data_IF_825759053426
#
_entry.id   IF_825759053426
#
_cell.length_a   1.000
_cell.length_b   1.000
_cell.length_c   1.000
_cell.angle_alpha   90.00
_cell.angle_beta   90.00
_cell.angle_gamma   90.00
#
_symmetry.space_group_name_H-M   'P 1'
#
loop_
_entity.id
_entity.type
_entity.pdbx_description
1 polymer ?
#
# COMPACT_ATOMS: atom_id res chain seq x y z
N UNK A 1 8.33 -5.77 -20.82
CA UNK A 1 9.71 -4.63 -20.80
C UNK A 1 9.21 -3.66 -20.40
N UNK A 2 8.24 -2.87 -20.46
CA UNK A 2 7.59 -1.16 -20.11
C UNK A 2 7.33 -1.28 -18.86
N UNK A 3 7.55 -1.86 -17.65
CA UNK A 3 7.14 -1.53 -16.23
C UNK A 3 8.50 -1.12 -15.39
N UNK A 4 9.57 -1.04 -16.11
CA UNK A 4 10.53 -1.42 -15.24
C UNK A 4 11.26 0.36 -15.50
N UNK A 5 10.59 0.80 -16.15
CA UNK A 5 11.03 2.12 -16.42
C UNK A 5 10.33 3.23 -15.78
N UNK A 6 9.53 3.07 -15.12
CA UNK A 6 8.58 4.00 -13.89
C UNK A 6 9.36 4.46 -13.23
N UNK A 7 10.02 3.91 -12.21
CA UNK A 7 10.95 3.84 -11.44
C UNK A 7 11.86 4.79 -11.35
N UNK A 8 12.52 4.98 -12.50
CA UNK A 8 13.72 5.97 -13.09
C UNK A 8 13.47 7.75 -12.34
N UNK A 9 12.13 7.80 -12.97
CA UNK A 9 11.66 9.34 -12.76
C UNK A 9 11.60 9.99 -10.96
N UNK A 10 11.02 8.90 -10.44
CA UNK A 10 11.23 9.09 -8.66
C UNK A 10 11.99 9.25 -8.54
N UNK A 11 13.31 9.40 -8.96
CA UNK A 11 14.45 9.69 -8.12
C UNK A 11 14.93 10.86 -7.88
N UNK A 12 14.47 11.81 -8.25
CA UNK A 12 14.93 13.32 -8.54
C UNK A 12 13.85 14.40 -7.43
N UNK A 13 12.83 13.71 -6.80
CA UNK A 13 12.01 14.24 -5.57
C UNK A 13 12.81 14.39 -4.21
N UNK A 14 13.20 15.51 -3.49
CA UNK A 14 13.59 15.43 -2.45
C UNK A 14 13.28 14.62 -1.22
N UNK A 15 11.34 14.52 -1.19
CA UNK A 15 11.25 13.48 -0.52
C UNK A 15 11.24 12.13 -0.47
N UNK A 16 12.01 11.88 -1.73
CA UNK A 16 12.45 10.18 -1.96
C UNK A 16 13.74 10.24 -1.07
N UNK A 17 14.39 11.22 -1.21
CA UNK A 17 16.18 11.27 -0.25
C UNK A 17 15.84 11.11 1.21
N UNK A 18 14.37 11.45 1.87
CA UNK A 18 14.25 11.19 3.24
C UNK A 18 14.14 9.60 3.51
N UNK A 19 15.19 9.57 4.37
CA UNK A 19 15.28 8.22 5.24
C UNK A 19 13.82 7.78 5.74
N UNK A 20 13.69 6.10 5.22
CA UNK A 20 12.64 5.26 4.56
C UNK A 20 12.25 5.06 6.68
N UNK A 21 13.38 5.34 8.07
CA UNK A 21 12.88 5.22 9.08
C UNK A 21 11.51 6.33 9.12
N UNK A 22 12.44 7.88 9.34
CA UNK A 22 11.41 8.93 9.28
C UNK A 22 10.14 8.63 8.90
N UNK A 23 9.98 8.05 7.47
CA UNK A 23 8.67 8.34 6.65
C UNK A 23 8.12 7.74 7.62
N UNK A 24 8.66 6.18 8.00
CA UNK A 24 7.39 5.11 8.35
C UNK A 24 6.87 5.89 9.65
N UNK A 25 7.55 6.12 10.97
CA UNK A 25 7.26 6.77 11.67
C UNK A 25 6.13 7.92 11.66
N UNK A 26 6.32 8.92 10.88
CA UNK A 26 5.35 10.17 10.69
C UNK A 26 4.33 9.66 9.80
N UNK A 27 4.38 8.41 9.29
CA UNK A 27 3.21 7.81 8.74
C UNK A 27 2.23 6.93 9.86
N UNK A 28 2.93 6.58 10.39
CA UNK A 28 2.47 5.48 11.43
C UNK A 28 1.61 6.49 12.41
N UNK A 29 2.32 7.81 13.17
CA UNK A 29 1.89 9.01 13.94
C UNK A 29 0.72 9.46 13.33
N UNK A 30 0.46 9.98 11.87
CA UNK A 30 -0.68 10.47 11.31
C UNK A 30 -1.69 9.66 11.06
N UNK A 31 -1.68 8.40 10.82
CA UNK A 31 -2.16 6.88 11.02
C UNK A 31 -3.24 7.00 12.05
N UNK A 32 -2.66 6.84 12.94
CA UNK A 32 -3.17 7.20 14.49
C UNK A 32 -3.64 8.17 14.66
N UNK A 33 -3.31 9.45 14.37
CA UNK A 33 -3.93 11.09 14.29
C UNK A 33 -5.39 10.51 13.48
N UNK A 34 -5.50 10.20 12.56
CA UNK A 34 -6.78 9.92 11.36
C UNK A 34 -7.29 9.11 12.05
N UNK A 35 -7.55 7.84 12.41
CA UNK A 35 -8.21 7.03 12.50
C UNK A 35 -8.60 7.20 14.07
N UNK A 36 -8.35 8.02 14.79
CA UNK A 36 -8.80 8.45 15.91
C UNK A 36 -9.15 9.91 16.17
N UNK A 37 -9.44 10.47 15.03
CA UNK A 37 -10.05 11.86 15.18
C UNK A 37 -11.84 11.50 15.12
N UNK A 38 -12.67 12.41 16.00
CA UNK A 38 -13.43 12.69 16.08
C UNK A 38 -14.38 13.04 14.81
N UNK A 39 -13.78 14.03 14.13
CA UNK A 39 -14.30 14.22 13.15
C UNK A 39 -14.37 13.77 11.54
N UNK A 40 -14.61 14.54 10.35
CA UNK A 40 -14.64 13.83 8.81
C UNK A 40 -13.33 14.77 8.32
N UNK A 41 -12.99 16.38 9.32
CA UNK A 41 -12.79 17.33 8.59
C UNK A 41 -11.17 17.12 8.40
N UNK A 42 -10.66 16.66 9.82
CA UNK A 42 -8.87 16.54 9.62
C UNK A 42 -8.52 15.01 8.74
N UNK A 43 -9.59 13.87 8.57
CA UNK A 43 -8.62 12.70 7.90
C UNK A 43 -9.06 13.27 6.02
N UNK A 44 -9.76 14.17 5.94
CA UNK A 44 -9.88 14.84 4.73
C UNK A 44 -9.01 15.82 4.03
N UNK A 45 -8.44 16.51 5.44
CA UNK A 45 -7.21 17.79 5.18
C UNK A 45 -5.66 16.49 5.10
N UNK A 46 -5.64 15.85 5.64
CA UNK A 46 -5.06 14.37 5.43
C UNK A 46 -4.38 13.84 3.81
N UNK A 47 -5.69 13.62 3.86
CA UNK A 47 -6.16 12.77 1.73
C UNK A 47 -5.64 13.81 1.06
N UNK A 48 -6.19 14.95 0.99
CA UNK A 48 -5.70 15.99 0.24
C UNK A 48 -4.28 16.65 0.68
N UNK A 49 -3.37 16.69 1.35
CA UNK A 49 -2.44 16.84 1.63
C UNK A 49 -1.20 15.61 1.42
N UNK A 50 -1.93 14.52 1.79
CA UNK A 50 -1.15 13.45 0.35
C UNK A 50 -1.47 12.99 -0.86
N UNK A 51 -2.14 13.34 -0.96
CA UNK A 51 -2.45 13.57 -2.96
C UNK A 51 -1.76 14.39 -3.23
N UNK A 52 -2.21 15.88 -2.81
CA UNK A 52 -0.80 16.60 -2.83
C UNK A 52 0.61 16.61 -2.82
N UNK A 53 1.15 15.57 -2.33
CA UNK A 53 2.43 15.41 -1.76
C UNK A 53 2.99 13.94 -2.99
N UNK A 54 1.62 13.24 -3.66
CA UNK A 54 2.27 12.18 -4.40
C UNK A 54 2.08 13.09 -5.99
N UNK A 55 1.31 14.47 -5.79
CA UNK A 55 1.58 14.77 -7.32
C UNK A 55 2.83 15.45 -7.34
N UNK A 56 2.72 16.13 -6.20
CA UNK A 56 4.74 16.53 -6.09
C UNK A 56 5.76 15.83 -6.37
N UNK A 57 5.50 14.29 -5.92
CA UNK A 57 6.32 13.50 -6.39
C UNK A 57 6.70 13.02 -7.92
N UNK A 58 5.78 13.79 -8.62
CA UNK A 58 5.77 13.27 -10.14
C UNK A 58 4.82 12.17 -10.40
N UNK A 59 3.84 11.69 -9.53
CA UNK A 59 2.84 10.32 -9.89
C UNK A 59 2.18 10.71 -10.94
N UNK A 60 2.11 9.64 -12.00
CA UNK A 60 0.86 10.35 -12.97
C UNK A 60 -0.50 9.99 -12.24
N UNK A 61 -1.21 10.82 -12.79
CA UNK A 61 -3.02 11.12 -12.19
C UNK A 61 -3.65 9.60 -12.49
N UNK A 62 -3.14 9.08 -13.99
CA UNK A 62 -3.73 7.91 -14.33
C UNK A 62 -3.37 6.78 -12.98
N UNK A 63 -1.97 6.54 -12.52
CA UNK A 63 -1.84 5.41 -11.44
C UNK A 63 -2.47 5.99 -10.53
N UNK A 64 -2.73 7.28 -9.83
CA UNK A 64 -3.08 7.56 -8.55
C UNK A 64 -4.73 7.04 -8.68
N UNK A 65 -5.16 7.64 -10.03
CA UNK A 65 -6.86 7.66 -9.42
C UNK A 65 -7.14 5.82 -10.07
N UNK A 66 -6.51 4.98 -10.64
CA UNK A 66 -6.48 3.81 -10.65
C UNK A 66 -6.54 2.80 -8.71
N UNK A 67 -5.14 3.53 -8.29
CA UNK A 67 -5.22 3.37 -7.36
C UNK A 67 -5.88 3.43 -5.66
N UNK A 68 -6.67 4.78 -6.26
CA UNK A 68 -7.69 5.27 -5.32
C UNK A 68 -9.22 4.30 -5.44
N UNK A 69 -9.59 3.91 -6.77
CA UNK A 69 -10.55 3.10 -7.28
C UNK A 69 -11.21 2.37 -6.37
N UNK A 70 -10.07 1.59 -5.60
CA UNK A 70 -10.74 0.31 -5.05
C UNK A 70 -11.08 1.16 -3.14
N UNK A 71 -10.30 1.31 -2.49
CA UNK A 71 -10.79 2.55 -1.60
C UNK A 71 -11.94 3.40 -1.77
N UNK A 72 -11.93 3.70 -2.76
CA UNK A 72 -13.14 4.53 -3.16
C UNK A 72 -14.44 3.74 -3.33
N UNK A 73 -14.40 2.84 -3.93
CA UNK A 73 -15.35 1.87 -3.85
C UNK A 73 -15.68 1.02 -2.60
N UNK A 74 -14.72 0.90 -1.84
CA UNK A 74 -14.81 0.57 -0.45
C UNK A 74 -15.49 1.61 0.33
N UNK A 75 -15.15 3.07 0.36
CA UNK A 75 -16.18 4.05 1.32
C UNK A 75 -17.77 4.55 0.64
N UNK A 76 -17.40 4.18 -0.25
CA UNK A 76 -18.51 4.70 -1.10
C UNK A 76 -20.16 3.82 -0.48
N UNK A 77 -19.10 1.90 -0.46
CA UNK A 77 -20.03 0.80 0.05
C UNK A 77 -20.39 1.11 1.63
N UNK A 78 -19.25 1.36 1.99
CA UNK A 78 -19.85 1.86 3.57
C UNK A 78 -20.71 2.83 4.05
N UNK A 79 -20.34 4.10 2.85
CA UNK A 79 -21.42 5.14 2.99
C UNK A 79 -22.84 4.79 3.01
N UNK A 80 -23.21 4.03 1.84
CA UNK A 80 -24.21 3.72 1.53
C UNK A 80 -25.07 2.78 2.52
N UNK A 81 -24.22 1.98 2.89
CA UNK A 81 -24.45 0.45 3.95
C UNK A 81 -24.73 1.36 5.39
N UNK A 82 -24.36 2.81 5.81
CA UNK A 82 -24.13 3.45 6.85
C UNK A 82 -25.57 4.22 6.84
N UNK A 83 -25.76 4.67 5.08
CA UNK A 83 -26.87 5.92 4.95
C UNK A 83 -28.34 4.97 5.09
N UNK A 84 -28.47 3.47 4.86
CA UNK A 84 -29.37 2.97 4.64
C UNK A 84 -29.86 2.13 6.29
N UNK A 85 -28.84 1.38 6.65
CA UNK A 85 -29.14 0.73 7.88
C UNK A 85 -28.50 0.82 9.28
N UNK A 86 -28.04 2.69 9.06
CA UNK A 86 -27.89 2.81 10.90
C UNK A 86 -28.24 4.43 10.65
N UNK A 87 -29.09 4.29 11.65
CA UNK A 87 -29.56 5.56 12.38
C UNK A 87 -30.93 5.53 12.98
N UNK A 88 -31.40 6.00 13.44
CA UNK A 88 -32.80 6.72 14.02
C UNK A 88 -33.53 7.57 13.84
N UNK A 89 -32.86 8.62 12.98
CA UNK A 89 -33.58 9.90 12.66
C UNK A 89 -33.81 10.13 10.79
N UNK A 90 -35.14 9.76 10.61
CA UNK A 90 -34.85 10.00 9.26
C UNK A 90 -35.62 10.95 8.41
N UNK A 91 -34.50 10.98 7.22
CA UNK A 91 -34.10 12.05 6.16
C UNK A 91 -34.95 11.83 5.70
N UNK A 92 -35.41 10.84 5.01
CA UNK A 92 -35.60 10.72 3.23
C UNK A 92 -36.37 9.32 2.97
N UNK A 93 -37.48 8.91 3.46
CA UNK A 93 -37.98 7.59 2.82
C UNK A 93 -38.57 7.50 1.10
N UNK A 94 -38.32 6.18 0.53
CA UNK A 94 -38.51 6.34 -0.56
C UNK A 94 -38.60 4.23 -0.69
N UNK A 95 -40.19 4.21 -1.03
CA UNK A 95 -40.40 3.19 -1.51
C UNK A 95 -40.11 2.37 -2.79
N UNK A 96 -39.52 1.42 -3.31
CA UNK A 96 -39.72 0.47 -4.50
C UNK A 96 -39.77 -0.89 -3.81
N UNK A 97 -40.97 -0.98 -5.18
CA UNK A 97 -41.44 -2.15 -5.13
C UNK A 97 -41.47 -2.91 -3.64
N UNK A 98 -42.00 -2.40 -2.62
CA UNK A 98 -42.33 -3.15 -1.19
C UNK A 98 -41.05 -3.07 -0.08
N UNK A 99 -39.98 -2.06 -0.52
CA UNK A 99 -38.63 -2.94 0.12
C UNK A 99 -38.86 -0.71 0.63
N UNK A 100 -39.16 -0.53 1.85
CA UNK A 100 -38.98 0.83 2.35
C UNK A 100 -37.46 0.81 2.62
N UNK A 101 -36.43 1.78 1.96
CA UNK A 101 -35.43 2.22 2.17
C UNK A 101 -35.71 3.46 2.60
N UNK A 102 -35.07 3.87 3.99
CA UNK A 102 -35.52 5.00 5.01
C UNK A 102 -33.94 5.56 5.02
N UNK A 103 -33.60 6.77 4.10
CA UNK A 103 -32.12 7.16 4.74
C UNK A 103 -31.84 7.91 5.88
N UNK A 104 -31.36 7.75 6.72
CA UNK A 104 -31.29 8.35 7.81
C UNK A 104 -29.69 9.11 8.27
N UNK A 105 -30.38 10.41 8.45
CA UNK A 105 -29.08 11.49 8.92
C UNK A 105 -28.00 11.29 10.18
N UNK A 106 -27.84 10.67 10.66
CA UNK A 106 -27.08 10.46 11.58
C UNK A 106 -26.24 9.05 11.02
N UNK A 107 -26.62 7.87 9.73
CA UNK A 107 -25.79 6.80 9.51
C UNK A 107 -24.79 7.73 8.05
N UNK A 108 -25.46 8.86 7.69
CA UNK A 108 -25.24 10.04 6.81
C UNK A 108 -23.73 10.22 7.32
N UNK A 109 -24.08 10.80 8.39
CA UNK A 109 -22.74 11.48 9.17
C UNK A 109 -21.81 10.69 9.48
N UNK A 110 -21.99 9.66 10.08
CA UNK A 110 -21.06 8.85 10.21
C UNK A 110 -20.76 7.93 9.09
N UNK A 111 -20.94 7.69 8.20
CA UNK A 111 -20.43 7.05 6.71
C UNK A 111 -19.59 8.18 6.32
N UNK A 112 -19.90 9.16 5.96
CA UNK A 112 -18.62 10.12 5.43
C UNK A 112 -17.86 10.15 6.78
N UNK A 113 -18.03 10.30 8.25
CA UNK A 113 -16.66 10.15 8.94
C UNK A 113 -15.87 8.71 8.65
N UNK A 114 -16.77 7.81 8.32
CA UNK A 114 -15.63 6.49 8.02
C UNK A 114 -15.08 6.53 6.96
N UNK A 115 -16.04 7.12 5.80
CA UNK A 115 -15.04 7.03 4.75
C UNK A 115 -14.45 7.78 4.54
N UNK A 116 -14.21 9.04 4.77
CA UNK A 116 -13.17 9.77 5.20
C UNK A 116 -12.25 9.36 5.53
N UNK A 117 -11.76 8.95 6.88
CA UNK A 117 -10.72 8.29 7.39
C UNK A 117 -10.13 7.05 6.50
N UNK A 118 -11.41 6.28 5.86
CA UNK A 118 -10.53 5.37 5.01
C UNK A 118 -9.60 5.82 3.85
N UNK A 119 -10.30 7.12 3.20
CA UNK A 119 -9.63 7.91 2.05
C UNK A 119 -8.06 8.24 2.53
N UNK A 120 -8.34 8.92 3.81
CA UNK A 120 -6.81 9.53 4.75
C UNK A 120 -6.08 8.54 4.63
N UNK A 121 -6.49 7.01 5.52
CA UNK A 121 -5.73 6.32 5.82
C UNK A 121 -4.97 5.84 4.80
N UNK A 122 -5.63 5.45 3.48
CA UNK A 122 -5.47 4.93 2.11
C UNK A 122 -3.97 5.86 1.66
N UNK A 123 -4.54 7.15 1.84
CA UNK A 123 -3.54 8.39 0.96
C UNK A 123 -1.97 8.50 1.51
N UNK A 124 -2.18 8.34 2.66
CA UNK A 124 -1.12 8.67 3.96
C UNK A 124 0.41 7.18 3.41
N UNK A 125 -0.63 6.27 3.31
CA UNK A 125 -0.05 4.67 2.84
C UNK A 125 0.59 4.89 1.44
N UNK A 126 -0.64 5.83 0.72
CA UNK A 126 -0.30 6.16 -0.88
C UNK A 126 1.14 6.26 -1.40
N UNK A 127 1.29 7.49 -0.08
CA UNK A 127 2.63 8.70 -0.17
C UNK A 127 3.86 7.70 0.13
N UNK A 128 3.78 6.99 1.02
CA UNK A 128 4.88 5.64 1.64
C UNK A 128 5.29 5.09 0.49
N UNK A 129 4.10 4.12 0.11
CA UNK A 129 4.42 3.27 -0.85
C UNK A 129 5.26 3.94 -2.17
N UNK A 130 4.70 5.34 -2.83
CA UNK A 130 5.64 5.23 -3.62
C UNK A 130 6.88 6.76 -3.36
N UNK A 131 6.92 6.89 -2.31
CA UNK A 131 8.60 7.91 -1.89
C UNK A 131 9.36 6.19 -1.52
N UNK A 132 9.02 5.38 -1.04
CA UNK A 132 10.22 4.78 -0.68
C UNK A 132 9.92 3.23 -0.82
N UNK A 133 11.43 2.74 -1.20
CA UNK A 133 11.43 1.31 -2.00
C UNK A 133 11.62 0.60 -0.94
N UNK A 134 11.15 -1.17 -1.45
CA UNK A 134 10.96 -1.51 -0.82
C UNK A 134 12.19 -2.03 0.19
N UNK A 135 13.61 -2.10 -0.56
CA UNK A 135 14.74 -2.26 0.21
C UNK A 135 14.68 -1.13 1.48
N UNK A 136 14.18 -0.41 1.76
CA UNK A 136 14.50 1.10 2.49
C UNK A 136 13.73 0.62 3.72
N UNK A 137 12.53 0.09 2.84
CA UNK A 137 11.15 0.01 3.79
C UNK A 137 11.67 -1.35 4.81
N UNK A 138 12.52 -2.25 4.14
CA UNK A 138 12.58 -3.65 4.91
C UNK A 138 14.19 -2.91 6.05
N UNK A 139 15.09 -1.95 5.56
CA UNK A 139 15.80 -1.28 6.44
C UNK A 139 15.22 -0.49 7.45
N UNK A 140 13.74 0.20 7.10
CA UNK A 140 13.42 0.60 8.33
C UNK A 140 12.98 -0.72 9.46
N UNK A 141 12.38 -1.26 9.24
CA UNK A 141 11.98 -2.02 9.81
C UNK A 141 13.01 -3.38 10.55
N UNK A 142 14.23 -3.55 10.20
CA UNK A 142 15.61 -4.15 10.64
C UNK A 142 15.52 -3.03 12.21
N UNK A 143 15.52 -1.56 11.81
CA UNK A 143 15.76 -0.85 12.59
C UNK A 143 14.72 -0.75 13.60
N UNK A 144 13.47 -1.22 13.75
CA UNK A 144 12.26 -1.58 14.45
C UNK A 144 12.29 -2.65 14.90
N UNK A 145 13.38 -3.69 15.19
CA UNK A 145 13.69 -4.63 15.67
C UNK A 145 13.11 -6.23 15.34
N UNK A 146 12.64 -6.33 14.18
CA UNK A 146 11.95 -6.68 13.70
C UNK A 146 12.61 -7.91 13.50
N UNK A 147 12.92 -9.21 13.49
CA UNK A 147 13.44 -10.48 13.33
C UNK A 147 14.11 -10.19 12.05
N UNK A 148 15.19 -10.78 11.99
CA UNK A 148 16.12 -10.60 11.08
C UNK A 148 15.99 -11.78 9.70
N UNK A 149 15.62 -13.18 10.58
CA UNK A 149 15.17 -13.77 9.76
C UNK A 149 14.23 -13.61 8.54
N UNK A 150 12.67 -12.83 9.22
CA UNK A 150 11.90 -12.47 8.09
C UNK A 150 12.69 -11.38 7.38
N UNK A 151 13.31 -10.25 7.54
CA UNK A 151 13.60 -9.26 6.84
C UNK A 151 14.68 -9.72 5.81
N UNK A 152 15.02 -11.06 5.78
CA UNK A 152 16.39 -11.55 4.74
C UNK A 152 15.23 -12.37 3.78
N UNK A 153 14.20 -13.09 4.46
CA UNK A 153 13.33 -13.70 3.67
C UNK A 153 12.57 -12.68 2.98
N UNK A 154 11.95 -11.85 3.45
CA UNK A 154 11.09 -10.50 2.68
C UNK A 154 12.19 -10.19 1.47
N UNK A 155 13.48 -9.80 1.86
CA UNK A 155 14.21 -9.43 0.74
C UNK A 155 14.40 -10.59 -0.54
N UNK A 156 14.60 -11.63 0.28
CA UNK A 156 15.17 -12.57 -0.74
C UNK A 156 13.72 -12.66 -2.07
N UNK A 157 12.12 -13.03 -0.89
CA UNK A 157 11.20 -13.01 -1.93
C UNK A 157 10.98 -11.47 -2.87
N UNK A 158 11.36 -10.74 -2.80
CA UNK A 158 11.54 -9.81 -3.60
C UNK A 158 11.87 -9.57 -4.57
N UNK A 159 13.34 -10.03 -4.67
CA UNK A 159 14.41 -10.34 -5.75
C UNK A 159 13.71 -11.41 -6.36
N UNK A 160 13.52 -12.46 -6.35
CA UNK A 160 12.92 -13.73 -6.93
C UNK A 160 11.64 -13.49 -7.42
N UNK A 161 10.93 -13.00 -6.93
CA UNK A 161 9.63 -12.26 -7.43
C UNK A 161 9.62 -12.02 -8.81
N UNK A 162 10.49 -11.14 -9.12
CA UNK A 162 10.70 -10.34 -11.06
C UNK A 162 11.03 -12.04 -11.37
N UNK A 163 12.13 -12.42 -10.87
CA UNK A 163 12.61 -13.87 -11.65
C UNK A 163 11.34 -14.78 -12.21
N UNK A 164 10.76 -15.21 -10.78
CA UNK A 164 9.54 -16.31 -11.33
C UNK A 164 8.56 -15.50 -12.40
N UNK A 165 7.99 -14.52 -12.43
CA UNK A 165 7.13 -13.47 -12.91
C UNK A 165 7.80 -13.23 -14.64
N UNK A 166 9.28 -13.46 -14.52
CA UNK A 166 9.51 -13.77 -16.32
C UNK A 166 9.48 -15.23 -16.74
N UNK A 167 9.65 -15.98 -15.72
CA UNK A 167 9.71 -17.39 -15.83
C UNK A 167 8.02 -17.85 -16.39
N UNK A 168 7.32 -16.92 -15.20
CA UNK A 168 5.93 -16.94 -15.60
C UNK A 168 5.32 -16.76 -16.75
N UNK A 169 5.92 -15.29 -17.55
CA UNK A 169 5.15 -14.88 -18.67
C UNK A 169 5.97 -16.19 -19.61
N UNK A 170 6.70 -16.43 -19.64
CA UNK A 170 7.44 -17.76 -20.83
C UNK A 170 6.39 -19.03 -21.32
N UNK A 171 6.06 -19.28 -19.89
CA UNK A 171 5.37 -20.31 -20.19
C UNK A 171 4.34 -20.03 -20.34
N UNK A 172 3.21 -18.78 -19.78
CA UNK A 172 1.96 -18.45 -19.83
C UNK A 172 1.73 -18.24 -21.81
N UNK A 173 3.06 -17.62 -22.25
CA UNK A 173 2.99 -17.29 -23.89
C UNK A 173 3.40 -19.06 -24.19
N UNK A 174 3.98 -19.55 -24.00
CA UNK A 174 4.39 -20.57 -24.47
C UNK A 174 2.71 -21.59 -24.53
N UNK A 175 1.82 -21.76 -23.48
CA UNK A 175 0.57 -22.56 -23.27
C UNK A 175 -0.52 -21.82 -24.54
N UNK A 176 -0.56 -20.24 -24.22
CA UNK A 176 -1.05 -19.44 -24.90
C UNK A 176 -0.91 -19.58 -26.36
N UNK A 177 0.12 -19.64 -26.86
CA UNK A 177 0.35 -20.13 -28.56
C UNK A 177 0.26 -21.40 -28.82
N UNK A 178 -0.64 -22.69 -27.92
CA UNK A 178 -1.04 -23.85 -28.09
C UNK A 178 -2.39 -23.98 -27.74
N UNK A 179 -3.09 -22.59 -27.37
CA UNK A 179 -4.58 -22.78 -27.16
C UNK A 179 -4.52 -23.19 -26.00
N UNK A 180 -3.95 -23.12 -24.94
CA UNK A 180 -4.10 -23.70 -23.70
C UNK A 180 -5.24 -22.98 -22.99
N UNK A 181 -5.65 -21.88 -23.28
CA UNK A 181 -6.37 -20.76 -22.73
C UNK A 181 -7.85 -20.57 -23.21
N UNK A 182 -7.91 -21.35 -24.61
CA UNK A 182 -9.09 -21.43 -25.06
C UNK A 182 -10.22 -22.31 -24.04
N UNK A 183 -11.26 -21.39 -23.30
CA UNK A 183 -12.24 -22.50 -22.53
C UNK A 183 -11.95 -22.49 -21.29
N UNK A 184 -12.55 -22.51 -20.53
CA UNK A 184 -12.57 -22.54 -19.02
C UNK A 184 -12.13 -23.78 -18.59
N UNK A 185 -12.17 -24.67 -18.85
CA UNK A 185 -11.61 -26.15 -18.34
C UNK A 185 -10.67 -26.33 -19.14
N UNK A 186 -9.79 -26.06 -20.31
CA UNK A 186 -8.62 -25.64 -20.40
C UNK A 186 -7.74 -24.68 -19.86
N UNK A 187 -8.47 -23.30 -19.63
CA UNK A 187 -7.54 -22.62 -19.15
C UNK A 187 -7.18 -22.75 -17.44
N UNK A 188 -7.97 -23.55 -17.04
CA UNK A 188 -7.95 -23.91 -15.23
C UNK A 188 -6.41 -24.97 -15.04
N UNK A 189 -6.71 -25.87 -16.41
CA UNK A 189 -5.81 -27.25 -16.25
C UNK A 189 -4.22 -26.34 -16.48
N UNK A 190 -4.78 -25.63 -17.41
CA UNK A 190 -2.99 -24.52 -17.99
C UNK A 190 -2.60 -23.88 -16.89
N UNK A 191 -3.40 -23.37 -16.20
CA UNK A 191 -2.71 -22.22 -14.86
C UNK A 191 -2.75 -23.32 -14.41
N UNK A 192 -2.82 -24.35 -13.89
CA UNK A 192 -2.51 -25.42 -12.84
C UNK A 192 -1.05 -25.86 -13.02
N UNK A 193 -0.87 -26.19 -14.42
CA UNK A 193 -0.06 -26.57 -14.87
C UNK A 193 1.42 -25.58 -14.84
N UNK A 194 0.83 -23.98 -15.25
CA UNK A 194 1.81 -23.04 -14.78
C UNK A 194 1.99 -22.80 -13.22
N UNK A 195 0.92 -22.99 -12.97
CA UNK A 195 1.38 -23.00 -10.85
C UNK A 195 2.07 -24.32 -10.72
N UNK A 196 2.23 -25.29 -11.25
CA UNK A 196 2.92 -26.58 -10.41
C UNK A 196 4.38 -25.97 -11.58
N UNK A 197 4.53 -25.91 -12.63
CA UNK A 197 6.17 -25.59 -13.09
C UNK A 197 6.90 -24.59 -11.97
N UNK A 198 6.16 -23.49 -11.59
CA UNK A 198 6.78 -22.61 -10.92
C UNK A 198 7.01 -22.80 -9.30
N UNK A 199 6.38 -23.50 -9.15
CA UNK A 199 6.30 -24.03 -7.46
C UNK A 199 8.20 -25.37 -7.62
N UNK A 200 7.82 -25.78 -8.72
CA UNK A 200 9.18 -26.75 -9.18
C UNK A 200 10.23 -25.90 -9.62
N UNK A 201 10.25 -24.91 -10.26
CA UNK A 201 11.35 -24.26 -10.39
C UNK A 201 11.55 -23.40 -9.51
N UNK A 202 10.97 -22.35 -8.46
CA UNK A 202 11.11 -22.23 -7.13
C UNK A 202 12.04 -22.82 -5.64
N UNK A 203 11.34 -24.19 -6.35
CA UNK A 203 12.31 -25.37 -5.29
C UNK A 203 13.99 -25.46 -6.00
N UNK A 204 13.84 -25.54 -7.45
CA UNK A 204 15.31 -25.73 -7.97
C UNK A 204 16.31 -24.77 -7.87
N UNK A 205 15.53 -23.17 -8.11
CA UNK A 205 16.07 -22.05 -8.06
C UNK A 205 16.73 -22.03 -6.42
N UNK A 206 15.88 -22.18 -5.39
CA UNK A 206 16.10 -22.16 -3.65
C UNK A 206 17.34 -23.30 -3.55
N UNK A 207 17.46 -24.09 -3.89
CA UNK A 207 18.76 -25.70 -3.74
C UNK A 207 19.78 -24.92 -4.28
N UNK A 208 19.80 -24.46 -5.95
CA UNK A 208 20.85 -23.66 -6.24
C UNK A 208 21.45 -22.45 -5.52
N UNK A 209 20.86 -22.36 -5.09
CA UNK A 209 21.63 -20.27 -4.63
C UNK A 209 21.72 -20.79 -3.31
N UNK A 210 20.95 -21.76 -2.11
CA UNK A 210 21.50 -22.11 -0.82
C UNK A 210 23.23 -22.54 -1.29
N UNK A 211 23.19 -23.85 -2.03
CA UNK A 211 24.68 -24.03 -2.48
C UNK A 211 25.43 -22.92 -2.48
N UNK A 212 25.05 -22.20 -4.12
CA UNK A 212 26.05 -21.42 -3.75
C UNK A 212 26.52 -20.21 -2.98
N UNK A 213 25.43 -20.09 -2.13
CA UNK A 213 25.82 -19.48 -0.84
C UNK A 213 26.60 -19.80 0.11
N UNK A 214 26.51 -20.97 0.42
CA UNK A 214 27.59 -22.23 1.16
C UNK A 214 29.03 -21.85 0.63
N UNK A 215 29.23 -21.91 -0.86
CA UNK A 215 30.20 -22.00 -1.62
C UNK A 215 31.03 -20.55 -1.24
N UNK A 216 30.36 -19.70 -1.08
CA UNK A 216 30.63 -18.44 -0.54
C UNK A 216 31.25 -18.08 0.85
N UNK A 217 31.09 -19.09 1.76
CA UNK A 217 31.01 -18.96 2.90
C UNK A 217 30.12 -18.08 3.57
N UNK A 218 28.47 -18.39 3.02
CA UNK A 218 27.38 -18.07 4.14
C UNK A 218 27.52 -18.96 5.56
N UNK A 219 27.47 -17.84 6.55
CA UNK A 219 27.24 -18.36 7.41
C UNK A 219 25.87 -18.37 8.40
N UNK A 220 24.90 -18.18 7.64
CA UNK A 220 23.30 -17.52 8.09
C UNK A 220 23.23 -16.41 8.45
N UNK A 221 23.93 -15.37 8.39
CA UNK A 221 23.88 -14.15 8.49
C UNK A 221 24.32 -13.28 7.16
N UNK A 222 22.96 -12.59 6.46
CA UNK A 222 23.39 -11.37 5.37
C UNK A 222 24.05 -10.34 5.71
N UNK A 223 24.65 -10.10 4.79
CA UNK A 223 25.35 -8.41 5.26
C UNK A 223 24.37 -7.69 4.96
N UNK A 224 24.58 -6.52 6.35
CA UNK A 224 23.93 -5.98 6.24
C UNK A 224 24.06 -4.55 4.87
N UNK A 225 23.07 -3.37 3.90
CA UNK A 225 23.41 -2.88 3.58
C UNK A 225 23.78 -1.39 4.53
N UNK A 226 24.99 -0.76 4.86
CA UNK A 226 25.27 0.20 6.11
C UNK A 226 23.81 1.43 5.54
N UNK A 227 23.12 1.44 6.72
CA UNK A 227 22.22 2.06 7.27
C UNK A 227 23.26 3.46 7.01
N UNK A 228 22.55 4.59 6.47
CA UNK A 228 22.66 6.11 6.54
C UNK A 228 22.58 6.59 8.06
N UNK A 229 23.38 7.60 8.26
CA UNK A 229 23.10 8.38 9.56
C UNK A 229 22.07 9.35 9.50
N UNK A 230 21.61 9.30 10.63
CA UNK A 230 20.29 10.13 10.57
C UNK A 230 20.67 11.76 10.55
N UNK A 231 19.81 12.54 9.28
CA UNK A 231 20.43 13.69 8.84
C UNK A 231 18.89 14.40 9.97
N UNK A 232 19.68 15.08 10.80
CA UNK A 232 18.83 15.96 11.78
C UNK A 232 17.71 17.04 11.40
N UNK A 233 17.81 17.36 10.07
CA UNK A 233 16.96 18.39 9.08
C UNK A 233 15.83 17.70 8.78
N UNK A 234 15.94 16.61 8.25
CA UNK A 234 14.79 15.07 8.43
C UNK A 234 13.73 14.95 9.12
N UNK A 235 14.39 14.68 10.36
CA UNK A 235 13.85 14.35 11.69
C UNK A 235 13.20 15.78 12.29
N UNK A 236 13.53 16.97 12.07
CA UNK A 236 13.11 17.92 12.69
C UNK A 236 11.93 17.95 11.34
N UNK A 237 12.16 18.16 10.31
CA UNK A 237 11.32 18.59 9.42
C UNK A 237 9.63 17.58 9.46
N UNK A 238 9.84 16.07 9.59
CA UNK A 238 9.07 15.00 10.14
C UNK A 238 8.36 15.56 11.29
N UNK A 239 9.10 15.90 12.55
CA UNK A 239 8.41 16.21 14.04
C UNK A 239 7.31 17.38 13.59
N UNK A 240 8.09 18.48 12.93
CA UNK A 240 7.21 19.81 12.64
C UNK A 240 6.15 19.64 12.01
N UNK A 241 5.86 18.45 10.68
CA UNK A 241 4.75 18.34 10.25
C UNK A 241 3.78 17.24 11.27
N UNK A 242 4.29 16.23 11.80
CA UNK A 242 3.41 15.47 13.01
C UNK A 242 2.75 16.31 13.79
N UNK A 243 3.79 17.81 14.14
CA UNK A 243 3.01 18.34 15.76
C UNK A 243 2.26 19.44 14.94
N UNK A 244 2.41 19.80 13.79
CA UNK A 244 1.54 20.81 12.71
C UNK A 244 -0.12 20.57 12.80
N UNK A 245 0.48 19.19 12.25
CA UNK A 245 -1.22 18.25 11.83
C UNK A 245 -1.51 17.86 13.57
N UNK A 246 -0.83 18.26 14.62
CA UNK A 246 -1.64 17.43 15.64
C UNK A 246 -2.29 18.97 16.26
N UNK A 247 -1.53 19.52 16.12
CA UNK A 247 -1.93 21.06 16.19
C UNK A 247 -3.54 21.34 15.91
N UNK A 248 -3.67 21.11 14.53
CA UNK A 248 -4.62 21.35 13.66
C UNK A 248 -5.95 20.54 14.49
N UNK A 249 -5.46 18.94 14.51
CA UNK A 249 -6.52 18.42 15.02
C UNK A 249 -6.81 19.10 16.36
N UNK A 250 -6.33 19.35 16.83
CA UNK A 250 -6.46 19.94 18.61
C UNK A 250 -7.51 21.18 18.39
N UNK A 251 -6.93 22.12 17.40
CA UNK A 251 -8.24 23.17 17.06
C UNK A 251 -9.48 22.43 17.05
N UNK A 252 -9.26 21.30 15.92
CA UNK A 252 -10.72 21.20 15.50
C UNK A 252 -11.30 20.33 16.48
N UNK A 253 -11.09 19.99 17.65
CA UNK A 253 -12.03 19.53 18.56
C UNK A 253 -12.10 20.04 19.59
N UNK A 254 -11.47 21.43 19.97
CA UNK A 254 -12.49 22.45 20.49
C UNK A 254 -13.15 23.22 19.97
N UNK A 255 -13.69 23.32 18.74
CA UNK A 255 -14.33 24.39 18.24
C UNK A 255 -15.48 23.36 17.66
#
# INVERSE_FOLDING_TARGET
>A
MHHLHSHTHLAAHPLTRVDARVKLLSAVALLTMVISSPGSAFPLLACVLSIALCLAIGTPLRTLALRFSEPLFIAVTVLLLKLFFSGNSPFFSFSIAGLELVAHRDGLMEGVRIASRIMGGVSLLAVVGFSTPFTDLMAALSWLRVPQVLIDVALFAWRYLFLLLEDAQVVYNAQKNRLGYVGYRRGLSSFGTLAGVLVIKAFDNSQSITTAMVQRGYDGVMPRSLQRPFRMAEVTGALLLVLGMGAVRLLWTVI
#
